data_IF_263620320345
#
_entry.id   IF_263620320345
#
_cell.length_a   1.000
_cell.length_b   1.000
_cell.length_c   1.000
_cell.angle_alpha   90.00
_cell.angle_beta   90.00
_cell.angle_gamma   90.00
#
_symmetry.space_group_name_H-M   'P 1'
#
loop_
_entity.id
_entity.type
_entity.pdbx_description
1 polymer ?
#
# COMPACT_ATOMS: atom_id res chain seq x y z
N UNK A 1 -30.58 -38.16 -36.60
CA UNK A 1 -29.76 -39.08 -37.60
C UNK A 1 -28.37 -38.29 -38.02
N UNK A 2 -27.84 -39.47 -38.16
CA UNK A 2 -26.61 -39.31 -38.10
C UNK A 2 -25.80 -39.59 -39.81
N UNK A 3 -24.88 -38.35 -40.68
CA UNK A 3 -24.59 -39.13 -41.57
C UNK A 3 -23.48 -39.99 -41.82
N UNK A 4 -24.08 -40.79 -41.58
CA UNK A 4 -23.13 -42.18 -42.34
C UNK A 4 -22.68 -42.54 -43.34
N UNK A 5 -21.57 -42.57 -44.25
CA UNK A 5 -21.39 -42.85 -45.56
C UNK A 5 -21.14 -42.07 -46.47
N UNK A 6 -20.26 -41.17 -46.25
CA UNK A 6 -19.26 -40.66 -47.51
C UNK A 6 -18.54 -41.55 -47.77
N UNK A 7 -18.57 -42.31 -48.99
CA UNK A 7 -17.87 -43.41 -49.08
C UNK A 7 -16.61 -42.84 -50.21
N UNK A 8 -15.54 -42.16 -49.68
CA UNK A 8 -14.50 -41.67 -50.68
C UNK A 8 -14.22 -42.73 -51.34
N UNK A 9 -14.05 -42.48 -52.63
CA UNK A 9 -13.72 -42.91 -54.30
C UNK A 9 -12.07 -43.26 -53.96
N UNK A 10 -11.91 -44.15 -53.22
CA UNK A 10 -9.95 -44.92 -53.58
C UNK A 10 -9.80 -45.02 -54.55
N UNK A 11 -9.38 -44.04 -55.35
CA UNK A 11 -9.04 -44.28 -56.54
C UNK A 11 -7.62 -45.30 -56.87
N UNK A 12 -8.17 -46.16 -57.26
CA UNK A 12 -7.35 -47.78 -57.18
C UNK A 12 -5.79 -47.42 -57.61
N UNK A 13 -4.94 -47.04 -56.96
CA UNK A 13 -3.38 -46.99 -57.57
C UNK A 13 -2.09 -47.08 -56.66
N UNK A 14 -1.29 -48.07 -56.50
CA UNK A 14 -0.28 -48.83 -55.60
C UNK A 14 0.34 -47.25 -54.79
N UNK A 15 -0.29 -45.87 -54.80
CA UNK A 15 0.81 -45.36 -54.09
C UNK A 15 -0.03 -44.72 -53.04
N UNK A 16 0.59 -45.27 -51.82
CA UNK A 16 0.13 -44.76 -50.28
C UNK A 16 -0.29 -43.40 -50.16
N UNK A 17 -1.06 -42.48 -49.34
CA UNK A 17 -1.55 -41.39 -48.97
C UNK A 17 -0.30 -40.51 -49.55
N UNK A 18 -0.34 -39.42 -50.57
CA UNK A 18 0.90 -38.96 -50.73
C UNK A 18 0.99 -37.84 -49.04
N UNK A 19 2.15 -37.36 -48.64
CA UNK A 19 2.40 -36.69 -47.64
C UNK A 19 0.95 -35.09 -47.90
N UNK A 20 0.76 -34.77 -48.94
CA UNK A 20 0.09 -33.71 -48.70
C UNK A 20 -1.28 -34.01 -48.67
N UNK A 21 -1.96 -35.25 -48.95
CA UNK A 21 -2.98 -35.86 -48.60
C UNK A 21 -3.46 -36.16 -47.11
N UNK A 22 -2.16 -36.19 -47.11
CA UNK A 22 -2.08 -36.50 -45.20
C UNK A 22 -2.14 -35.30 -44.28
N UNK A 23 -1.57 -34.13 -45.03
CA UNK A 23 -1.36 -32.61 -44.44
C UNK A 23 -2.91 -32.61 -45.11
N UNK A 24 -3.79 -32.39 -45.84
CA UNK A 24 -4.64 -31.69 -46.45
C UNK A 24 -5.98 -32.61 -45.22
N UNK A 25 -5.76 -33.69 -44.95
CA UNK A 25 -7.02 -35.06 -44.45
C UNK A 25 -6.74 -34.02 -42.89
N UNK A 26 -5.58 -33.89 -42.52
CA UNK A 26 -5.27 -33.18 -41.31
C UNK A 26 -5.68 -32.24 -40.60
N UNK A 27 -5.41 -31.32 -41.75
CA UNK A 27 -5.84 -29.66 -41.66
C UNK A 27 -7.70 -29.89 -41.45
N UNK A 28 -7.97 -30.58 -42.20
CA UNK A 28 -9.23 -30.57 -42.10
C UNK A 28 -10.20 -31.13 -41.26
N UNK A 29 -9.75 -32.27 -40.38
CA UNK A 29 -10.49 -32.56 -39.65
C UNK A 29 -9.35 -32.08 -38.02
N UNK A 30 -8.88 -31.04 -38.01
CA UNK A 30 -8.08 -30.30 -36.83
C UNK A 30 -8.76 -28.91 -36.88
N UNK A 31 -8.75 -28.34 -37.91
CA UNK A 31 -9.18 -26.87 -38.17
C UNK A 31 -10.43 -26.96 -37.92
N UNK A 32 -11.61 -27.92 -38.18
CA UNK A 32 -12.99 -27.74 -37.65
C UNK A 32 -13.25 -28.06 -36.06
N UNK A 33 -12.08 -28.74 -35.67
CA UNK A 33 -12.12 -28.91 -33.86
C UNK A 33 -11.55 -27.83 -33.24
N UNK A 34 -10.40 -27.41 -33.81
CA UNK A 34 -10.08 -26.06 -33.33
C UNK A 34 -10.82 -24.86 -32.97
N UNK A 35 -12.15 -24.73 -34.69
CA UNK A 35 -13.04 -23.68 -34.61
C UNK A 35 -14.37 -24.12 -33.44
N UNK A 36 -14.51 -25.41 -33.27
CA UNK A 36 -15.87 -26.10 -33.07
C UNK A 36 -16.00 -25.62 -31.63
N UNK A 37 -14.92 -25.28 -30.24
CA UNK A 37 -14.45 -24.51 -29.19
C UNK A 37 -14.81 -22.90 -29.28
N UNK A 38 -14.05 -22.18 -30.14
CA UNK A 38 -14.45 -20.98 -30.38
C UNK A 38 -16.22 -20.75 -30.78
N UNK A 39 -16.70 -21.80 -31.48
CA UNK A 39 -18.08 -21.60 -32.27
C UNK A 39 -19.06 -21.86 -30.18
N UNK A 40 -18.83 -22.36 -29.76
CA UNK A 40 -19.39 -23.20 -28.58
C UNK A 40 -19.12 -21.86 -27.20
N UNK A 41 -18.51 -21.29 -27.86
CA UNK A 41 -17.93 -19.67 -26.59
C UNK A 41 -16.60 -20.46 -25.43
N UNK A 42 -16.37 -19.59 -24.49
CA UNK A 42 -15.85 -19.58 -23.20
C UNK A 42 -16.43 -20.55 -22.10
N UNK A 43 -17.83 -20.55 -22.82
CA UNK A 43 -18.49 -21.63 -21.28
C UNK A 43 -18.13 -23.05 -21.59
N UNK A 44 -17.91 -23.98 -22.63
CA UNK A 44 -17.70 -25.24 -23.04
C UNK A 44 -16.07 -25.26 -22.97
N UNK A 45 -15.56 -24.16 -23.33
CA UNK A 45 -13.84 -24.36 -23.21
C UNK A 45 -13.17 -24.03 -22.08
N UNK A 46 -14.19 -23.57 -21.10
CA UNK A 46 -13.51 -23.87 -19.11
C UNK A 46 -14.50 -25.01 -18.70
N UNK A 47 -15.33 -25.59 -19.04
CA UNK A 47 -15.59 -26.84 -18.64
C UNK A 47 -14.88 -27.91 -19.16
N UNK A 48 -14.41 -27.92 -20.32
CA UNK A 48 -13.14 -28.92 -20.96
C UNK A 48 -11.91 -28.50 -20.17
N UNK A 49 -11.65 -27.26 -19.84
CA UNK A 49 -10.68 -27.20 -19.28
C UNK A 49 -10.38 -27.36 -17.50
N UNK A 50 -11.49 -26.97 -16.80
CA UNK A 50 -11.52 -27.79 -15.88
C UNK A 50 -11.37 -29.87 -15.55
N UNK A 51 -11.90 -30.00 -17.08
CA UNK A 51 -12.05 -31.50 -17.08
C UNK A 51 -10.88 -32.01 -17.16
N UNK A 52 -9.82 -31.39 -17.92
CA UNK A 52 -8.24 -31.59 -18.06
C UNK A 52 -7.66 -31.31 -16.64
N UNK A 53 -7.80 -30.28 -15.98
CA UNK A 53 -7.12 -30.29 -14.49
C UNK A 53 -7.74 -31.12 -13.91
N UNK A 54 -8.84 -32.26 -13.73
CA UNK A 54 -9.37 -33.06 -13.14
C UNK A 54 -8.57 -34.03 -12.84
N UNK A 55 -7.98 -34.67 -14.56
CA UNK A 55 -7.42 -35.40 -14.79
C UNK A 55 -5.53 -35.81 -15.37
N UNK A 56 -5.29 -34.36 -14.95
CA UNK A 56 -3.64 -33.71 -14.73
C UNK A 56 -3.14 -33.74 -16.32
N UNK A 57 -3.64 -33.35 -17.07
CA UNK A 57 -3.29 -33.07 -18.32
C UNK A 57 -2.97 -31.54 -18.60
N UNK A 58 -2.09 -31.13 -17.69
CA UNK A 58 -1.52 -29.71 -17.56
C UNK A 58 -1.18 -29.20 -19.12
N UNK A 59 -0.55 -30.15 -20.06
CA UNK A 59 -0.05 -29.70 -21.28
C UNK A 59 -1.13 -29.52 -22.17
N UNK A 60 -2.31 -30.23 -22.09
CA UNK A 60 -3.52 -30.05 -23.04
C UNK A 60 -4.36 -29.11 -22.17
N UNK A 61 -4.31 -29.04 -20.89
CA UNK A 61 -4.72 -27.62 -20.16
C UNK A 61 -4.28 -26.43 -20.64
N UNK A 62 -2.84 -26.11 -20.58
CA UNK A 62 -2.19 -24.85 -21.09
C UNK A 62 -2.71 -24.62 -22.98
N UNK A 63 -2.31 -25.65 -23.61
CA UNK A 63 -3.10 -25.49 -24.85
C UNK A 63 -4.17 -24.84 -25.23
N UNK A 64 -5.00 -25.60 -24.47
CA UNK A 64 -6.25 -24.82 -24.77
C UNK A 64 -6.67 -23.40 -23.99
N UNK A 65 -6.03 -22.81 -22.68
CA UNK A 65 -5.96 -21.64 -22.24
C UNK A 65 -5.34 -20.80 -23.66
N UNK A 66 -4.29 -21.09 -23.59
CA UNK A 66 -3.67 -20.53 -25.08
C UNK A 66 -4.38 -20.59 -26.35
N UNK A 67 -5.50 -21.53 -26.36
CA UNK A 67 -6.24 -21.22 -27.75
C UNK A 67 -7.67 -20.08 -27.14
N UNK A 68 -7.67 -20.09 -26.03
CA UNK A 68 -8.65 -19.29 -25.46
C UNK A 68 -8.60 -18.00 -25.78
N UNK A 69 -7.23 -17.65 -25.40
CA UNK A 69 -6.54 -16.38 -26.00
C UNK A 69 -7.03 -15.73 -27.31
N UNK A 70 -7.30 -16.42 -28.44
CA UNK A 70 -7.65 -16.02 -29.30
C UNK A 70 -8.74 -15.88 -30.08
N UNK A 71 -9.70 -16.45 -29.32
CA UNK A 71 -11.29 -16.42 -29.37
C UNK A 71 -11.41 -15.10 -29.75
N UNK A 72 -12.23 -14.72 -30.44
CA UNK A 72 -12.84 -13.64 -31.19
C UNK A 72 -14.10 -12.81 -30.73
N UNK A 73 -14.86 -13.82 -29.59
CA UNK A 73 -15.64 -13.13 -28.40
C UNK A 73 -14.94 -12.56 -27.21
N UNK A 74 -15.76 -11.75 -26.44
CA UNK A 74 -15.31 -11.14 -25.43
C UNK A 74 -15.55 -11.67 -23.87
N UNK A 75 -14.61 -12.75 -23.21
CA UNK A 75 -15.10 -13.17 -21.93
C UNK A 75 -16.01 -12.41 -21.13
N UNK A 76 -16.60 -13.10 -20.43
CA UNK A 76 -17.39 -12.28 -19.28
C UNK A 76 -16.07 -12.42 -18.07
N UNK A 77 -16.47 -11.44 -17.07
CA UNK A 77 -15.80 -11.19 -15.78
C UNK A 77 -15.54 -12.61 -15.18
N UNK A 78 -17.07 -13.40 -15.19
CA UNK A 78 -16.71 -14.34 -14.32
C UNK A 78 -15.85 -15.87 -15.06
N UNK A 79 -15.74 -15.75 -16.50
CA UNK A 79 -15.19 -16.73 -17.23
C UNK A 79 -14.02 -16.19 -17.41
N UNK A 80 -13.53 -15.09 -17.56
CA UNK A 80 -11.89 -14.75 -17.20
C UNK A 80 -11.71 -15.20 -15.94
N UNK A 81 -12.16 -14.79 -14.80
CA UNK A 81 -11.72 -15.39 -13.25
C UNK A 81 -11.73 -16.61 -13.35
N UNK A 82 -12.59 -17.75 -14.40
CA UNK A 82 -12.40 -19.40 -14.05
C UNK A 82 -11.27 -19.90 -14.97
N UNK A 83 -10.97 -18.65 -15.66
CA UNK A 83 -9.48 -19.21 -16.71
C UNK A 83 -8.70 -18.73 -16.04
N UNK A 84 -8.62 -17.87 -15.06
CA UNK A 84 -7.32 -17.23 -14.17
C UNK A 84 -7.62 -17.75 -12.98
N UNK A 85 -7.85 -18.74 -12.48
CA UNK A 85 -7.70 -19.74 -11.65
C UNK A 85 -7.16 -20.45 -12.19
N UNK A 86 -7.57 -21.24 -12.98
CA UNK A 86 -7.39 -22.32 -13.90
C UNK A 86 -5.54 -22.08 -14.48
N UNK A 87 -5.53 -21.13 -14.90
CA UNK A 87 -3.95 -20.70 -15.25
C UNK A 87 -3.49 -20.36 -13.89
N UNK A 88 -3.24 -20.54 -12.71
CA UNK A 88 -2.30 -20.04 -11.80
C UNK A 88 -2.68 -20.82 -10.74
N UNK A 89 -3.54 -22.72 -11.17
CA UNK A 89 -3.24 -23.98 -10.37
C UNK A 89 -2.10 -24.39 -11.64
N UNK A 90 -1.84 -24.47 -12.88
CA UNK A 90 -0.86 -24.86 -13.59
C UNK A 90 0.49 -24.16 -13.18
N UNK A 91 0.45 -23.28 -12.71
CA UNK A 91 1.51 -22.07 -12.28
C UNK A 91 2.74 -22.90 -11.59
N UNK A 92 2.85 -23.72 -10.50
CA UNK A 92 3.29 -24.13 -9.45
C UNK A 92 4.50 -24.66 -10.23
N UNK A 93 4.94 -25.33 -11.56
CA UNK A 93 6.33 -25.80 -12.45
C UNK A 93 6.36 -24.64 -13.37
N UNK A 94 7.58 -24.20 -12.87
CA UNK A 94 8.53 -23.30 -13.26
C UNK A 94 8.87 -22.98 -15.02
N UNK A 95 8.59 -21.90 -15.60
CA UNK A 95 9.90 -21.08 -16.75
C UNK A 95 9.30 -19.64 -17.24
N UNK A 96 10.38 -18.97 -16.87
CA UNK A 96 10.45 -17.60 -17.63
C UNK A 96 10.28 -17.43 -18.87
N UNK A 97 9.21 -16.82 -19.46
CA UNK A 97 9.33 -16.23 -20.92
C UNK A 97 8.59 -15.52 -21.28
N UNK A 98 9.71 -14.10 -21.43
CA UNK A 98 9.12 -13.09 -22.01
C UNK A 98 8.73 -12.58 -23.38
N UNK A 99 7.31 -12.05 -23.66
CA UNK A 99 7.04 -11.79 -24.79
C UNK A 99 6.56 -10.43 -24.92
N UNK A 100 7.37 -9.39 -26.00
CA UNK A 100 7.01 -8.35 -26.50
C UNK A 100 5.86 -8.10 -27.12
N UNK A 101 4.75 -6.89 -26.64
CA UNK A 101 4.10 -6.61 -27.05
C UNK A 101 4.29 -5.51 -28.32
N UNK A 102 3.72 -5.53 -29.22
CA UNK A 102 4.17 -4.18 -30.13
C UNK A 102 2.66 -3.38 -30.21
N UNK A 103 2.49 -2.06 -29.51
CA UNK A 103 1.55 -1.51 -29.60
C UNK A 103 1.74 -0.54 -30.73
N UNK A 104 0.85 -0.23 -31.12
CA UNK A 104 0.98 0.54 -32.79
C UNK A 104 0.51 1.62 -32.20
N UNK A 105 1.60 2.68 -31.53
CA UNK A 105 1.63 3.99 -30.91
C UNK A 105 3.19 4.54 -31.27
N UNK A 106 3.43 5.33 -31.73
CA UNK A 106 4.69 6.28 -31.78
C UNK A 106 4.95 6.95 -30.07
N UNK A 107 5.70 5.79 -29.13
CA UNK A 107 5.92 6.66 -27.76
C UNK A 107 7.42 7.25 -27.97
N UNK A 108 7.77 8.17 -28.20
CA UNK A 108 9.33 8.83 -28.17
C UNK A 108 9.83 8.31 -26.92
N UNK A 109 11.40 7.77 -26.56
CA UNK A 109 12.36 7.39 -26.59
C UNK A 109 12.19 8.53 -24.34
N UNK A 110 12.08 7.80 -23.89
CA UNK A 110 12.76 7.73 -22.36
C UNK A 110 12.08 7.12 -20.86
N UNK A 111 11.97 6.34 -20.83
CA UNK A 111 12.29 5.70 -19.68
C UNK A 111 12.36 4.16 -19.17
N UNK A 112 13.84 4.44 -18.37
CA UNK A 112 14.11 2.72 -17.96
C UNK A 112 13.22 2.54 -16.69
N UNK A 113 12.07 1.16 -16.85
CA UNK A 113 12.38 0.75 -15.07
C UNK A 113 12.07 -0.47 -15.40
N UNK A 114 12.63 -1.40 -14.23
CA UNK A 114 13.11 -2.93 -14.18
C UNK A 114 11.87 -3.61 -14.14
N UNK A 115 11.97 -4.88 -15.26
CA UNK A 115 11.36 -5.64 -15.07
C UNK A 115 11.50 -6.42 -13.93
N UNK A 116 10.40 -6.56 -12.92
CA UNK A 116 10.23 -7.86 -11.98
C UNK A 116 9.65 -8.79 -12.52
N UNK A 117 10.56 -9.86 -12.30
CA UNK A 117 10.21 -11.62 -13.23
C UNK A 117 8.81 -11.92 -12.56
N UNK A 118 7.82 -11.75 -13.67
CA UNK A 118 6.58 -12.24 -13.72
C UNK A 118 6.58 -13.93 -13.66
N UNK A 119 5.75 -14.58 -13.59
CA UNK A 119 5.56 -15.77 -13.99
C UNK A 119 4.61 -15.83 -15.53
N UNK A 120 5.69 -16.27 -16.10
CA UNK A 120 5.35 -15.47 -17.74
C UNK A 120 3.91 -16.04 -18.24
N UNK A 121 3.92 -17.34 -17.68
CA UNK A 121 2.30 -17.95 -18.69
C UNK A 121 1.22 -16.93 -17.95
N UNK A 122 1.01 -16.41 -16.87
CA UNK A 122 -0.10 -15.95 -16.46
C UNK A 122 -0.44 -14.27 -16.93
N UNK A 123 0.79 -13.49 -17.05
CA UNK A 123 1.33 -12.27 -18.02
C UNK A 123 0.71 -12.20 -18.82
N UNK A 124 1.44 -13.39 -19.65
CA UNK A 124 1.12 -13.65 -21.04
C UNK A 124 -0.21 -13.08 -21.36
N UNK A 125 -1.38 -14.36 -21.18
CA UNK A 125 -2.97 -14.23 -20.87
C UNK A 125 -3.40 -12.76 -20.39
N UNK A 126 -2.96 -12.83 -19.44
CA UNK A 126 -4.16 -11.04 -18.80
C UNK A 126 -3.39 -10.04 -19.67
N UNK A 127 -2.18 -9.87 -20.83
CA UNK A 127 -1.57 -8.87 -21.83
C UNK A 127 -2.38 -9.35 -22.85
N UNK A 128 -2.65 -10.22 -23.13
CA UNK A 128 -3.11 -10.81 -24.53
C UNK A 128 -4.43 -10.65 -24.55
N UNK A 129 -5.13 -11.06 -23.77
CA UNK A 129 -6.79 -11.38 -23.65
C UNK A 129 -7.88 -10.61 -23.12
N UNK A 130 -6.93 -9.39 -22.39
CA UNK A 130 -7.76 -8.21 -21.37
C UNK A 130 -7.62 -6.95 -22.42
N UNK A 131 -8.69 -7.55 -23.18
CA UNK A 131 -8.77 -5.85 -24.43
C UNK A 131 -9.87 -5.59 -24.12
N UNK A 132 -10.27 -4.07 -23.31
CA UNK A 132 -9.43 -3.11 -23.15
C UNK A 132 -9.23 -3.05 -21.60
N UNK A 133 -7.66 -2.00 -21.76
CA UNK A 133 -7.17 -1.46 -20.27
C UNK A 133 -8.30 -1.43 -19.30
N UNK A 134 -8.44 -2.78 -18.61
CA UNK A 134 -9.58 -2.77 -17.46
C UNK A 134 -9.26 -1.54 -16.32
N UNK A 135 -9.47 -0.76 -15.88
CA UNK A 135 -9.82 0.33 -14.73
C UNK A 135 -9.53 -0.76 -13.31
N UNK A 136 -8.61 -0.24 -12.92
CA UNK A 136 -7.83 -0.78 -11.75
C UNK A 136 -8.97 -0.92 -10.55
N UNK A 137 -9.86 -0.42 -10.65
CA UNK A 137 -11.20 -1.14 -9.85
C UNK A 137 -11.83 -2.08 -10.28
N UNK A 138 -12.33 -2.63 -11.48
CA UNK A 138 -12.04 -4.01 -12.42
C UNK A 138 -10.99 -5.04 -12.11
N UNK A 139 -9.84 -4.02 -12.20
CA UNK A 139 -8.74 -5.38 -11.74
C UNK A 139 -8.78 -5.78 -10.41
N UNK A 140 -9.04 -5.07 -9.07
CA UNK A 140 -9.05 -5.10 -7.84
C UNK A 140 -10.64 -6.57 -7.94
N UNK A 141 -11.60 -6.63 -8.58
CA UNK A 141 -12.91 -7.16 -8.54
C UNK A 141 -12.61 -8.62 -9.52
N UNK A 142 -11.68 -8.17 -10.49
CA UNK A 142 -11.11 -9.67 -10.80
C UNK A 142 -10.30 -10.46 -10.36
N UNK A 143 -9.44 -9.84 -9.20
CA UNK A 143 -8.60 -10.29 -8.51
C UNK A 143 -9.35 -10.96 -7.43
N UNK A 144 -10.35 -10.53 -6.74
CA UNK A 144 -11.26 -10.98 -5.70
C UNK A 144 -12.21 -11.92 -6.11
N UNK A 145 -12.66 -12.18 -7.48
CA UNK A 145 -12.74 -13.15 -8.00
C UNK A 145 -11.83 -14.44 -8.56
N UNK A 146 -10.93 -13.98 -8.55
CA UNK A 146 -9.92 -14.95 -9.03
C UNK A 146 -8.42 -15.00 -7.91
N UNK A 147 -8.89 -15.46 -6.41
CA UNK A 147 -7.91 -15.26 -5.29
C UNK A 147 -6.83 -15.87 -5.69
N UNK A 148 -6.46 -17.10 -6.45
CA UNK A 148 -5.02 -17.13 -6.71
C UNK A 148 -4.19 -16.86 -7.49
N UNK A 149 -4.84 -15.60 -8.85
CA UNK A 149 -3.97 -15.06 -9.27
C UNK A 149 -4.32 -13.35 -8.80
N UNK A 150 -4.87 -13.23 -7.53
CA UNK A 150 -4.54 -11.73 -7.15
C UNK A 150 -3.35 -11.24 -7.31
N UNK A 151 -2.73 -12.14 -6.78
CA UNK A 151 -1.08 -11.24 -6.65
C UNK A 151 -0.53 -10.56 -8.42
N UNK A 152 -0.85 -11.52 -9.07
CA UNK A 152 -0.49 -11.23 -10.56
C UNK A 152 -1.47 -9.88 -11.28
N UNK A 153 -2.27 -10.39 -10.94
CA UNK A 153 -3.36 -8.97 -11.27
C UNK A 153 -3.05 -7.82 -10.75
N UNK A 154 -2.78 -7.64 -9.48
CA UNK A 154 -2.99 -6.33 -8.64
C UNK A 154 -1.49 -5.89 -8.80
N UNK A 155 -0.37 -6.35 -8.99
CA UNK A 155 1.07 -6.07 -9.74
C UNK A 155 0.68 -5.01 -11.07
N UNK A 156 -0.27 -5.24 -12.05
CA UNK A 156 -0.67 -4.51 -12.77
C UNK A 156 -1.41 -3.14 -12.40
N UNK A 157 -1.71 -3.14 -11.59
CA UNK A 157 -2.48 -2.03 -11.71
C UNK A 157 -0.95 -0.62 -10.98
N UNK A 158 -1.26 0.29 -12.25
CA UNK A 158 -0.05 1.56 -12.33
C UNK A 158 -0.55 2.40 -10.88
N UNK A 159 0.09 2.38 -9.85
CA UNK A 159 -0.21 2.93 -8.76
C UNK A 159 -0.55 4.40 -8.80
N UNK A 160 0.25 5.14 -9.88
CA UNK A 160 0.50 6.49 -9.32
C UNK A 160 -0.76 7.43 -9.64
N UNK A 161 -1.54 7.07 -10.39
CA UNK A 161 -2.76 7.49 -10.62
C UNK A 161 -4.26 7.10 -10.95
N UNK A 162 -4.40 6.20 -9.85
CA UNK A 162 -6.46 5.58 -9.83
C UNK A 162 -6.37 5.86 -8.01
N UNK A 163 -7.63 6.30 -8.74
CA UNK A 163 -8.47 6.45 -7.46
C UNK A 163 -9.20 4.96 -7.16
N UNK A 164 -9.30 4.15 -6.30
CA UNK A 164 -9.82 3.20 -6.18
C UNK A 164 -11.65 3.68 -5.48
N UNK A 165 -12.83 2.91 -5.74
CA UNK A 165 -13.55 3.21 -5.24
C UNK A 165 -13.74 1.97 -3.82
N UNK A 166 -14.84 2.64 -3.07
CA UNK A 166 -14.90 2.06 -1.56
C UNK A 166 -14.99 -0.18 -1.87
N UNK A 167 -15.78 -0.19 -2.91
CA UNK A 167 -15.96 -1.67 -3.13
C UNK A 167 -14.70 -2.49 -3.86
N UNK A 168 -14.02 -2.00 -4.41
CA UNK A 168 -12.52 -2.05 -4.69
C UNK A 168 -11.71 -2.25 -3.11
N UNK A 169 -11.86 -1.20 -2.53
CA UNK A 169 -10.98 -1.43 -1.42
C UNK A 169 -11.32 -2.60 -0.18
N UNK A 170 -12.79 -2.79 -0.34
CA UNK A 170 -13.45 -3.76 0.51
C UNK A 170 -12.95 -5.45 0.00
N UNK A 171 -13.08 -5.40 -1.51
CA UNK A 171 -12.24 -6.26 -2.28
C UNK A 171 -10.74 -7.10 -1.43
N UNK A 172 -10.06 -5.62 -1.60
CA UNK A 172 -8.70 -5.46 -1.84
C UNK A 172 -8.28 -6.02 -0.23
N UNK A 173 -9.59 -5.94 0.61
CA UNK A 173 -9.43 -6.14 2.52
C UNK A 173 -9.43 -7.36 2.76
N UNK A 174 -10.74 -7.97 1.86
CA UNK A 174 -11.19 -9.33 1.91
C UNK A 174 -9.40 -10.67 1.20
N UNK A 175 -9.07 -9.85 0.71
CA UNK A 175 -8.14 -10.85 0.02
C UNK A 175 -7.20 -10.54 1.33
N UNK A 176 -6.88 -9.99 1.73
CA UNK A 176 -5.76 -9.36 2.45
C UNK A 176 -5.77 -10.46 3.99
N UNK A 177 -7.32 -10.62 3.96
CA UNK A 177 -7.49 -11.23 5.20
C UNK A 177 -7.44 -12.81 5.07
N UNK A 178 -8.07 -13.21 3.73
CA UNK A 178 -7.20 -14.37 3.34
C UNK A 178 -6.31 -15.05 3.09
N UNK A 179 -5.01 -13.95 3.02
CA UNK A 179 -3.78 -14.15 3.08
C UNK A 179 -3.20 -14.41 1.05
N UNK A 180 -4.35 -13.31 0.41
CA UNK A 180 -3.56 -13.60 -0.79
C UNK A 180 -2.87 -12.20 -1.43
N UNK A 181 -2.53 -11.49 -0.46
CA UNK A 181 -2.22 -9.85 -0.95
C UNK A 181 -0.56 -10.14 -0.16
N UNK A 182 0.05 -9.47 -0.49
CA UNK A 182 1.45 -9.19 0.23
C UNK A 182 1.03 -7.88 0.80
N UNK A 183 1.75 -7.74 2.00
CA UNK A 183 1.71 -6.55 2.91
C UNK A 183 1.98 -5.20 2.54
N UNK A 184 2.81 -5.28 2.13
CA UNK A 184 3.49 -3.86 1.32
C UNK A 184 2.21 -3.09 -0.04
N UNK A 185 1.79 -4.42 -0.40
CA UNK A 185 1.20 -4.17 -1.50
C UNK A 185 -0.50 -3.92 -1.07
N UNK A 186 -0.63 -4.16 -0.11
CA UNK A 186 -2.05 -3.64 0.28
C UNK A 186 -2.24 -2.46 0.56
N UNK A 187 -0.99 -2.14 1.62
CA UNK A 187 -0.93 -0.47 2.14
C UNK A 187 -0.80 0.50 1.04
N UNK A 188 -0.03 0.33 0.04
CA UNK A 188 0.38 1.06 -1.21
C UNK A 188 -0.95 1.32 -2.15
N UNK A 189 -2.40 0.20 -2.20
CA UNK A 189 -2.98 0.45 -2.98
C UNK A 189 -3.41 1.19 -2.18
N UNK A 190 -4.20 0.97 -0.87
CA UNK A 190 -5.34 1.75 0.33
C UNK A 190 -4.55 3.11 0.47
N UNK A 191 -3.76 3.58 0.24
CA UNK A 191 -2.74 4.70 0.24
C UNK A 191 -3.09 5.61 -0.57
N UNK A 192 -2.74 5.17 -2.36
CA UNK A 192 -3.05 5.46 -3.30
C UNK A 192 -4.31 5.66 -3.96
N UNK A 193 -5.59 5.14 -2.63
CA UNK A 193 -6.72 5.34 -3.19
C UNK A 193 -7.74 6.30 -3.21
N UNK A 194 -6.88 7.48 -2.13
CA UNK A 194 -7.46 8.68 -2.12
C UNK A 194 -8.81 8.95 -1.52
N UNK A 195 -9.36 8.11 -0.74
CA UNK A 195 -10.75 7.49 0.15
C UNK A 195 -11.05 9.06 0.34
N UNK A 196 -12.16 9.10 0.78
CA UNK A 196 -13.26 10.38 1.11
C UNK A 196 -13.18 9.46 2.59
N UNK A 197 -13.37 10.09 3.47
CA UNK A 197 -13.81 10.30 5.24
C UNK A 197 -14.60 9.40 5.73
N UNK A 198 -15.83 9.43 4.38
CA UNK A 198 -16.85 8.41 4.93
C UNK A 198 -16.49 6.88 4.20
N UNK A 199 -15.96 6.44 3.26
CA UNK A 199 -15.28 5.36 2.36
C UNK A 199 -14.41 4.39 3.46
N UNK A 200 -13.50 5.67 4.18
CA UNK A 200 -12.52 4.94 4.96
C UNK A 200 -13.59 4.37 6.43
N UNK A 201 -14.54 5.43 6.87
CA UNK A 201 -15.04 5.16 8.36
C UNK A 201 -16.17 3.77 7.55
N UNK A 202 -16.27 3.97 6.69
CA UNK A 202 -17.88 3.00 5.71
C UNK A 202 -17.01 1.22 5.66
N UNK A 203 -15.35 1.39 5.43
CA UNK A 203 -14.58 0.22 5.16
C UNK A 203 -13.99 -0.03 6.49
N UNK A 204 -13.23 0.71 7.97
CA UNK A 204 -13.49 0.05 8.49
C UNK A 204 -14.61 -0.31 9.67
N UNK A 205 -15.66 0.30 9.85
CA UNK A 205 -16.78 -0.34 9.79
C UNK A 205 -16.93 -1.81 9.41
N UNK A 206 -16.99 -2.20 8.18
CA UNK A 206 -17.00 -3.69 7.29
C UNK A 206 -16.00 -4.68 8.03
N UNK A 207 -14.38 -4.20 7.78
CA UNK A 207 -13.01 -4.86 8.36
C UNK A 207 -13.68 -5.45 9.58
N UNK A 208 -14.16 -4.68 10.59
CA UNK A 208 -14.43 -4.71 12.30
C UNK A 208 -15.88 -5.58 12.68
N UNK A 209 -16.81 -6.06 11.36
CA UNK A 209 -17.82 -6.79 11.76
C UNK A 209 -18.18 -8.18 10.68
N UNK A 210 -16.73 -8.13 10.01
CA UNK A 210 -16.73 -9.29 9.29
C UNK A 210 -15.58 -10.32 9.27
N UNK A 211 -13.80 -10.02 10.22
CA UNK A 211 -13.56 -10.63 9.98
C UNK A 211 -13.27 -11.20 11.53
N UNK A 212 -12.81 -12.33 11.89
CA UNK A 212 -12.16 -13.24 13.16
C UNK A 212 -10.92 -12.40 12.70
N UNK A 213 -10.14 -11.70 13.73
CA UNK A 213 -9.09 -10.96 13.30
C UNK A 213 -7.58 -11.71 13.40
N UNK A 214 -7.50 -12.70 12.64
CA UNK A 214 -5.95 -12.70 12.60
C UNK A 214 -5.02 -10.81 12.80
N UNK A 215 -4.50 -11.16 14.15
CA UNK A 215 -4.35 -9.87 13.86
C UNK A 215 -2.65 -9.25 13.27
N UNK A 216 -2.63 -9.23 12.03
CA UNK A 216 -1.39 -8.86 11.46
C UNK A 216 -1.77 -7.54 10.71
N UNK A 217 -2.68 -7.35 10.36
CA UNK A 217 -2.21 -6.33 8.98
C UNK A 217 -3.39 -5.11 8.71
N UNK A 218 -4.30 -5.08 9.58
CA UNK A 218 -5.67 -4.12 9.20
C UNK A 218 -5.81 -3.08 10.75
N UNK A 219 -4.80 -3.36 11.66
CA UNK A 219 -5.11 -2.54 12.31
C UNK A 219 -4.07 -1.24 12.26
N UNK A 220 -3.03 -1.42 11.16
CA UNK A 220 -1.98 -0.41 11.14
C UNK A 220 -2.49 0.68 9.98
N UNK A 221 -3.14 0.50 8.98
CA UNK A 221 -3.85 1.17 8.09
C UNK A 221 -4.43 2.70 8.01
N UNK A 222 -5.09 2.25 9.28
CA UNK A 222 -5.77 3.84 9.66
C UNK A 222 -4.90 4.93 10.05
N UNK A 223 -3.92 4.62 10.31
CA UNK A 223 -2.76 5.26 11.23
C UNK A 223 -1.78 6.53 10.35
N UNK A 224 -2.08 5.39 9.33
CA UNK A 224 -0.78 6.29 8.39
C UNK A 224 -0.85 7.24 7.44
N UNK A 225 -2.23 8.16 7.50
CA UNK A 225 -2.93 9.38 6.90
C UNK A 225 -2.97 10.87 7.90
N UNK A 226 -2.46 11.47 7.56
CA UNK A 226 -3.29 12.71 8.88
C UNK A 226 -4.25 12.89 8.73
N UNK A 227 -5.21 12.14 9.99
CA UNK A 227 -6.37 11.52 10.02
C UNK A 227 -6.69 13.24 10.78
N UNK A 228 -7.89 13.62 10.93
CA UNK A 228 -8.83 14.27 11.48
C UNK A 228 -9.15 13.73 13.43
N UNK A 229 -8.37 14.74 14.03
CA UNK A 229 -8.09 14.18 15.21
C UNK A 229 -9.42 12.86 15.73
N UNK A 230 -10.82 13.49 15.35
CA UNK A 230 -11.80 13.04 15.45
C UNK A 230 -11.91 12.00 15.08
N UNK A 231 -11.54 11.31 13.63
CA UNK A 231 -11.65 10.22 13.62
C UNK A 231 -10.74 9.02 13.73
N UNK A 232 -9.30 9.44 14.30
CA UNK A 232 -8.25 8.77 14.81
C UNK A 232 -8.98 8.28 16.22
N UNK A 233 -9.94 9.16 17.07
CA UNK A 233 -10.08 9.00 18.13
C UNK A 233 -11.53 7.53 18.18
N UNK A 234 -12.11 7.97 17.30
CA UNK A 234 -13.28 7.28 16.88
C UNK A 234 -12.74 5.83 16.45
N UNK A 235 -11.75 5.97 15.24
CA UNK A 235 -11.11 4.24 15.24
C UNK A 235 -10.69 3.80 16.14
N UNK A 236 -10.13 4.30 16.87
CA UNK A 236 -9.04 3.82 17.84
C UNK A 236 -10.63 3.79 19.32
N UNK A 237 -11.54 3.78 19.23
CA UNK A 237 -12.67 3.47 20.48
C UNK A 237 -12.69 2.41 19.79
N UNK A 238 -13.20 2.11 18.90
CA UNK A 238 -13.34 0.36 17.65
C UNK A 238 -12.35 -0.74 17.97
N UNK A 239 -11.59 0.30 18.09
CA UNK A 239 -10.08 -1.02 17.96
C UNK A 239 -10.00 -1.31 19.53
N UNK A 240 -9.96 -0.27 20.83
CA UNK A 240 -10.10 -0.64 21.83
C UNK A 240 -11.03 -1.72 22.56
N UNK A 241 -12.22 -1.75 21.97
CA UNK A 241 -13.48 -2.31 21.91
C UNK A 241 -13.11 -3.59 21.49
N UNK A 242 -11.90 -4.25 20.53
CA UNK A 242 -11.90 -5.72 20.39
C UNK A 242 -10.70 -6.28 21.19
N UNK A 243 -10.77 -6.95 21.38
CA UNK A 243 -9.43 -7.58 22.61
C UNK A 243 -8.05 -8.03 22.25
N UNK A 244 -8.23 -8.05 20.73
CA UNK A 244 -6.89 -8.92 19.76
C UNK A 244 -6.06 -7.94 19.26
N UNK A 245 -7.26 -6.47 18.98
CA UNK A 245 -6.56 -5.62 18.22
C UNK A 245 -6.07 -4.37 19.21
N UNK A 246 -6.66 -4.17 20.43
CA UNK A 246 -6.32 -3.09 21.17
C UNK A 246 -4.81 -3.09 21.70
N UNK A 247 -4.23 -4.54 21.89
CA UNK A 247 -2.72 -4.48 22.28
C UNK A 247 -1.68 -4.22 20.97
N UNK A 248 -2.21 -4.46 20.17
CA UNK A 248 -1.54 -4.21 18.68
C UNK A 248 -1.50 -2.14 18.51
N UNK A 249 -2.83 -1.88 18.83
CA UNK A 249 -2.86 -0.41 18.49
C UNK A 249 -2.31 0.16 19.96
N UNK A 250 -1.84 0.18 21.43
CA UNK A 250 -1.41 0.74 22.03
C UNK A 250 -0.02 0.37 21.67
N UNK A 251 0.43 -0.63 21.52
CA UNK A 251 1.88 -0.78 21.90
C UNK A 251 2.50 -0.13 19.98
N UNK A 252 1.58 0.12 19.06
CA UNK A 252 2.50 0.56 17.99
C UNK A 252 1.92 2.12 17.75
N UNK A 253 1.25 2.76 18.53
CA UNK A 253 0.52 3.89 18.27
C UNK A 253 0.96 5.03 19.65
N UNK A 254 0.93 4.29 20.64
CA UNK A 254 1.34 5.17 22.15
C UNK A 254 2.62 5.23 22.21
N UNK A 255 3.64 5.18 21.72
CA UNK A 255 4.83 5.09 21.91
C UNK A 255 5.67 6.50 22.48
N UNK A 256 5.36 7.76 22.33
CA UNK A 256 5.79 8.76 23.07
C UNK A 256 5.09 9.80 23.53
N UNK A 257 5.23 10.35 24.34
CA UNK A 257 4.88 11.83 25.23
C UNK A 257 3.95 12.98 24.19
N UNK A 258 4.70 13.04 23.09
CA UNK A 258 4.47 14.01 22.32
C UNK A 258 3.53 13.69 20.85
N UNK A 259 2.69 12.30 21.26
CA UNK A 259 1.91 12.11 20.54
C UNK A 259 0.46 12.28 20.99
N UNK A 260 0.33 13.64 20.68
CA UNK A 260 -0.95 14.88 21.04
C UNK A 260 -2.82 14.33 20.61
N UNK A 261 -2.49 13.10 19.88
CA UNK A 261 -3.80 12.00 19.78
C UNK A 261 -4.34 11.46 20.88
N UNK A 262 -3.90 10.45 21.80
CA UNK A 262 -3.49 9.40 23.07
C UNK A 262 -4.73 9.79 24.14
N UNK A 263 -4.90 11.52 24.16
CA UNK A 263 -5.57 11.94 24.97
C UNK A 263 -7.00 12.37 24.43
N UNK A 264 -7.48 12.31 23.35
CA UNK A 264 -8.41 11.90 22.23
C UNK A 264 -8.86 10.63 22.45
N UNK A 265 -8.12 9.88 22.38
CA UNK A 265 -8.49 8.44 22.06
C UNK A 265 -8.92 7.72 23.53
N UNK A 266 -7.86 8.57 24.83
CA UNK A 266 -8.63 8.17 26.16
C UNK A 266 -10.58 8.64 26.20
N UNK A 267 -10.52 10.07 26.01
CA UNK A 267 -11.83 10.96 26.09
C UNK A 267 -12.83 9.85 25.22
N UNK A 268 -12.79 9.74 24.10
CA UNK A 268 -13.56 8.84 23.16
C UNK A 268 -13.97 7.78 23.88
N UNK A 269 -12.77 6.77 23.99
CA UNK A 269 -12.96 5.50 24.44
C UNK A 269 -13.32 5.31 25.74
N UNK A 270 -13.45 7.12 26.67
CA UNK A 270 -14.22 6.30 28.01
C UNK A 270 -15.37 5.87 28.32
N UNK A 271 -16.25 5.14 27.34
CA UNK A 271 -16.95 4.09 27.56
C UNK A 271 -17.03 2.70 27.15
N UNK A 272 -15.59 2.50 27.31
CA UNK A 272 -14.95 1.16 27.33
C UNK A 272 -14.23 1.41 28.98
N UNK A 273 -14.66 2.12 29.80
CA UNK A 273 -13.38 2.20 30.88
C UNK A 273 -13.55 1.02 31.61
N UNK A 274 -14.63 -0.46 32.01
CA UNK A 274 -14.42 -1.10 32.42
C UNK A 274 -14.17 -2.19 31.85
N UNK A 275 -13.25 -2.09 30.24
CA UNK A 275 -12.33 -3.40 29.57
C UNK A 275 -11.28 -3.03 30.03
N UNK A 276 -10.51 -4.13 30.02
CA UNK A 276 -9.33 -4.97 30.39
C UNK A 276 -7.99 -4.16 29.64
N UNK A 277 -8.58 -3.87 28.31
CA UNK A 277 -7.74 -3.28 26.96
C UNK A 277 -7.95 -1.52 27.16
N UNK A 278 -8.59 -0.51 27.90
CA UNK A 278 -8.67 0.21 28.16
C UNK A 278 -8.37 0.51 29.65
N UNK A 279 -8.13 -0.22 30.44
CA UNK A 279 -7.21 -0.28 31.35
C UNK A 279 -5.61 -0.42 30.91
N UNK A 280 -5.42 -0.93 30.33
CA UNK A 280 -3.99 -1.11 29.59
C UNK A 280 -3.73 -0.13 29.08
N UNK A 281 -4.39 0.76 28.53
CA UNK A 281 -4.04 1.65 27.81
C UNK A 281 -3.99 2.86 28.66
N UNK A 282 -4.50 3.13 29.63
CA UNK A 282 -5.24 4.13 31.06
C UNK A 282 -3.56 4.17 32.14
N UNK A 283 -2.87 2.09 32.03
CA UNK A 283 -1.84 2.51 32.70
C UNK A 283 -0.78 2.29 31.96
N UNK A 284 -0.61 2.31 30.57
CA UNK A 284 0.70 2.64 29.96
C UNK A 284 0.88 4.01 29.44
N UNK A 285 -0.24 5.02 29.06
CA UNK A 285 -0.12 6.19 29.20
C UNK A 285 0.81 7.02 30.07
N UNK A 286 0.64 7.37 31.32
CA UNK A 286 1.46 7.57 32.45
C UNK A 286 2.54 7.34 32.52
N UNK A 287 3.25 6.04 31.92
CA UNK A 287 4.43 5.67 32.09
C UNK A 287 5.32 5.96 31.17
N UNK A 288 4.86 6.99 30.17
CA UNK A 288 4.95 7.53 28.62
C UNK A 288 5.39 8.89 29.59
N UNK A 289 4.57 9.47 30.64
CA UNK A 289 4.42 10.62 30.72
C UNK A 289 6.02 11.10 31.98
N UNK A 290 5.61 12.11 32.51
CA UNK A 290 6.16 12.54 33.87
C UNK A 290 5.39 12.44 34.77
N UNK A 291 6.60 11.78 36.17
CA UNK A 291 5.84 11.76 36.91
C UNK A 291 5.48 12.49 37.65
N UNK A 292 4.41 12.76 38.70
CA UNK A 292 3.33 13.90 38.96
C UNK A 292 4.20 14.35 40.28
N UNK A 293 5.31 13.89 41.18
CA UNK A 293 6.23 14.40 41.59
C UNK A 293 7.61 14.66 41.06
N UNK A 294 7.54 15.02 39.22
CA UNK A 294 8.85 15.10 38.84
C UNK A 294 9.54 16.67 38.82
N UNK A 295 10.07 17.40 39.18
CA UNK A 295 10.25 18.80 39.49
C UNK A 295 9.77 18.89 37.78
N UNK A 296 9.75 20.57 37.60
CA UNK A 296 9.63 20.88 36.11
C UNK A 296 10.63 21.23 36.02
N UNK A 297 11.07 21.42 34.24
CA UNK A 297 12.45 22.03 33.16
C UNK A 297 12.93 23.06 34.16
N UNK A 298 14.50 22.92 34.00
CA UNK A 298 14.98 24.37 34.53
C UNK A 298 15.36 25.03 33.40
N UNK A 299 15.17 26.29 33.55
CA UNK A 299 15.66 27.39 32.61
C UNK A 299 17.13 27.09 32.33
N UNK A 300 17.14 26.96 31.26
CA UNK A 300 18.54 26.38 30.46
C UNK A 300 18.91 27.10 29.51
N UNK A 301 20.25 27.82 28.85
CA UNK A 301 20.64 28.44 28.15
C UNK A 301 21.05 27.57 27.11
N UNK A 302 21.74 26.53 27.38
CA UNK A 302 21.99 25.37 26.94
C UNK A 302 20.86 24.54 26.22
N UNK A 303 21.15 24.47 24.66
CA UNK A 303 20.21 23.60 23.85
C UNK A 303 20.77 22.26 23.40
N UNK A 304 20.68 21.56 24.37
CA UNK A 304 22.01 20.03 23.64
C UNK A 304 20.78 19.33 22.35
N UNK A 305 19.95 19.43 21.96
CA UNK A 305 19.00 18.67 20.96
C UNK A 305 19.79 19.95 19.84
N UNK A 306 19.83 21.01 19.90
CA UNK A 306 20.43 22.01 18.90
C UNK A 306 21.24 21.37 17.32
N UNK A 307 20.38 21.11 16.29
CA UNK A 307 21.40 20.40 15.47
C UNK A 307 21.46 21.15 13.73
N UNK A 308 22.15 21.46 13.54
CA UNK A 308 22.46 22.62 12.47
C UNK A 308 23.90 22.01 11.90
N UNK A 309 23.91 21.08 11.18
CA UNK A 309 25.10 19.72 10.53
C UNK A 309 26.30 21.03 9.63
N UNK A 310 25.32 22.00 9.23
CA UNK A 310 25.90 23.10 8.14
C UNK A 310 26.87 24.18 8.60
N UNK A 311 26.14 24.56 10.06
CA UNK A 311 26.58 25.28 10.76
C UNK A 311 27.31 24.69 11.81
N UNK A 312 28.64 23.78 12.35
CA UNK A 312 28.84 23.04 13.29
C UNK A 312 29.24 23.89 15.10
N UNK A 313 29.70 25.58 14.40
CA UNK A 313 30.42 26.38 15.09
C UNK A 313 28.78 26.92 16.18
N UNK A 314 27.52 27.14 15.05
CA UNK A 314 26.61 27.64 15.45
C UNK A 314 25.77 26.41 16.75
N UNK A 315 25.71 24.71 15.93
CA UNK A 315 25.76 23.70 16.76
C UNK A 315 25.94 24.37 17.92
N UNK A 316 27.44 24.11 18.13
CA UNK A 316 28.07 23.80 19.38
C UNK A 316 28.05 25.30 20.63
N UNK A 317 27.41 26.41 19.99
CA UNK A 317 27.30 27.59 21.08
C UNK A 317 25.99 27.50 20.74
N UNK A 318 25.20 26.62 20.28
CA UNK A 318 23.75 26.66 21.25
C UNK A 318 23.49 25.57 21.95
N UNK A 319 24.54 24.62 21.91
CA UNK A 319 24.94 23.67 23.18
C UNK A 319 25.44 24.26 24.40
N UNK A 320 26.20 25.15 24.25
CA UNK A 320 26.91 25.82 25.43
C UNK A 320 26.40 26.69 26.17
N UNK A 321 27.12 26.90 27.44
CA UNK A 321 26.12 27.93 28.28
C UNK A 321 26.22 28.98 27.90
N UNK A 322 26.81 29.71 26.76
CA UNK A 322 27.32 31.18 26.49
C UNK A 322 25.72 31.52 25.82
N UNK A 323 25.14 32.85 25.88
CA UNK A 323 23.94 33.43 25.67
C UNK A 323 24.16 33.89 24.19
N UNK A 324 25.19 34.65 23.99
CA UNK A 324 25.60 35.13 22.52
C UNK A 324 26.72 35.29 21.90
N UNK A 325 26.50 35.12 20.50
CA UNK A 325 28.22 35.15 19.73
C UNK A 325 27.44 35.52 18.42
N UNK A 326 28.79 36.03 17.82
CA UNK A 326 28.66 36.50 16.10
C UNK A 326 29.30 35.90 15.37
N UNK A 327 28.73 35.01 14.24
CA UNK A 327 29.05 34.30 13.60
C UNK A 327 29.37 34.80 12.10
N UNK A 328 30.23 34.84 11.76
CA UNK A 328 31.25 35.42 10.09
C UNK A 328 31.04 34.21 9.06
N UNK A 329 31.23 34.93 7.96
CA UNK A 329 31.52 33.69 7.02
C UNK A 329 30.37 33.40 6.18
N UNK A 330 28.80 33.56 6.55
CA UNK A 330 27.69 33.68 6.09
C UNK A 330 28.09 33.48 4.80
N UNK A 331 27.77 32.49 3.70
CA UNK A 331 28.35 32.37 2.08
C UNK A 331 27.45 33.76 1.03
N UNK A 332 26.01 33.31 1.78
CA UNK A 332 24.48 34.46 0.91
C UNK A 332 24.10 35.16 2.68
N UNK A 333 24.23 36.26 2.69
CA UNK A 333 23.77 37.08 3.65
C UNK A 333 23.23 36.85 5.17
N UNK A 334 23.33 37.40 6.12
CA UNK A 334 23.12 36.65 7.35
C UNK A 334 21.75 36.56 7.94
N UNK A 335 21.32 37.11 6.55
CA UNK A 335 19.52 37.96 6.89
C UNK A 335 19.22 36.32 6.49
N UNK A 336 19.47 35.60 5.11
CA UNK A 336 18.57 34.54 5.10
C UNK A 336 18.91 33.26 6.34
N UNK A 337 20.17 33.22 7.14
CA UNK A 337 20.35 32.16 7.99
C UNK A 337 19.72 32.70 8.96
N UNK A 338 19.50 33.54 9.35
CA UNK A 338 18.43 34.04 10.41
C UNK A 338 17.03 33.76 9.94
N UNK A 339 16.29 34.50 8.74
CA UNK A 339 15.31 33.96 8.58
C UNK A 339 14.94 32.35 8.56
N UNK A 340 16.04 31.63 7.61
CA UNK A 340 15.63 30.11 7.69
C UNK A 340 16.11 29.29 8.93
N UNK A 341 16.14 29.73 10.26
CA UNK A 341 16.87 29.10 10.99
C UNK A 341 16.42 30.24 12.34
N UNK A 342 16.13 31.00 12.36
CA UNK A 342 16.00 31.56 13.78
C UNK A 342 15.04 32.96 13.85
N UNK A 343 13.81 32.73 13.19
CA UNK A 343 12.60 33.35 12.84
C UNK A 343 12.12 33.41 14.11
N UNK A 344 10.79 34.74 14.39
CA UNK A 344 10.38 34.72 15.76
C UNK A 344 10.04 34.11 16.62
N UNK A 345 9.96 32.89 16.25
CA UNK A 345 9.24 31.45 17.10
C UNK A 345 10.61 30.36 16.92
N UNK A 346 10.35 29.13 18.19
CA UNK A 346 11.18 28.08 18.10
C UNK A 346 11.20 27.62 16.71
N UNK A 347 12.73 27.29 15.86
CA UNK A 347 13.18 26.81 14.95
C UNK A 347 12.52 25.21 14.54
N UNK A 348 11.72 24.93 13.89
CA UNK A 348 11.35 23.59 13.82
C UNK A 348 12.08 22.87 13.34
N UNK A 349 13.32 23.57 12.83
CA UNK A 349 14.13 22.55 11.58
C UNK A 349 15.32 22.28 12.78
N UNK A 350 15.52 22.99 13.93
CA UNK A 350 16.50 23.02 14.51
C UNK A 350 16.48 23.03 16.36
N UNK A 351 15.25 22.96 16.39
CA UNK A 351 14.96 22.77 17.90
C UNK A 351 15.58 23.84 18.37
N UNK A 352 15.79 25.00 17.83
CA UNK A 352 16.53 25.90 18.74
C UNK A 352 15.91 27.28 19.07
N UNK A 353 15.57 27.91 20.27
CA UNK A 353 15.23 29.44 20.57
C UNK A 353 16.24 30.42 20.66
N UNK A 354 16.31 30.98 19.70
CA UNK A 354 17.34 31.85 19.44
C UNK A 354 17.15 33.11 18.63
N UNK A 355 17.37 34.38 18.35
CA UNK A 355 16.80 35.23 17.66
C UNK A 355 18.58 35.73 17.06
N UNK A 356 18.45 35.72 16.03
CA UNK A 356 19.53 36.21 14.96
C UNK A 356 19.59 37.71 14.85
N UNK A 357 20.34 38.44 14.84
CA UNK A 357 19.97 39.71 14.01
C UNK A 357 21.53 39.77 13.01
N UNK A 358 20.91 40.07 11.38
CA UNK A 358 22.12 40.14 10.67
C UNK A 358 22.73 41.58 10.61
N UNK A 359 24.01 41.45 10.73
CA UNK A 359 25.19 42.44 10.07
C UNK A 359 26.04 42.67 9.24
N UNK A 360 26.27 43.96 8.67
CA UNK A 360 27.09 43.78 7.41
C UNK A 360 26.65 43.16 5.90
N UNK A 361 27.33 43.32 4.64
CA UNK A 361 27.07 42.80 3.54
C UNK A 361 27.86 42.06 2.84
N UNK A 362 28.02 41.85 1.64
CA UNK A 362 29.07 40.80 1.27
C UNK A 362 29.89 40.34 2.04
N UNK A 363 31.50 40.37 1.71
CA UNK A 363 32.25 39.24 2.39
C UNK A 363 32.27 39.63 4.02
N UNK A 364 31.75 40.50 4.90
CA UNK A 364 31.82 41.45 5.80
C UNK A 364 30.55 41.01 6.38
N UNK A 365 29.60 40.23 5.98
CA UNK A 365 28.13 39.54 6.39
C UNK A 365 28.69 38.97 7.46
N UNK A 366 28.00 39.04 8.55
CA UNK A 366 28.13 38.51 9.87
C UNK A 366 26.43 38.37 10.85
N UNK A 367 26.32 37.51 11.51
CA UNK A 367 24.99 37.26 12.47
C UNK A 367 25.17 37.71 13.55
N UNK A 368 24.82 38.12 14.59
CA UNK A 368 25.01 38.03 16.41
C UNK A 368 23.42 37.20 16.39
N UNK A 369 23.89 36.28 17.19
CA UNK A 369 22.79 34.86 18.04
C UNK A 369 22.54 35.18 19.12
N UNK A 370 21.59 35.78 19.50
CA UNK A 370 21.06 35.54 21.09
C UNK A 370 20.60 34.56 21.19
N UNK A 371 20.28 33.34 22.83
CA UNK A 371 19.47 32.65 23.09
C UNK A 371 18.39 33.43 23.46
N UNK A 372 16.90 33.36 23.69
CA UNK A 372 15.94 33.29 23.81
C UNK A 372 15.00 32.76 25.63
N UNK A 373 14.29 32.88 26.08
CA UNK A 373 13.61 32.10 27.36
C UNK A 373 12.60 31.41 26.48
N UNK A 374 11.92 31.51 25.41
CA UNK A 374 11.20 30.72 24.69
C UNK A 374 10.91 29.53 24.62
N UNK A 375 12.30 28.89 24.37
CA UNK A 375 12.25 27.93 24.69
C UNK A 375 11.73 27.14 26.38
N UNK A 376 12.45 27.25 26.93
CA UNK A 376 11.85 27.37 28.21
C UNK A 376 10.44 27.34 29.12
N UNK A 377 9.75 28.47 28.00
CA UNK A 377 8.39 28.56 28.15
C UNK A 377 7.87 27.70 27.56
N UNK A 378 7.79 27.56 26.68
CA UNK A 378 7.13 25.68 25.97
C UNK A 378 7.33 24.78 26.51
N UNK A 379 9.08 24.39 26.64
CA UNK A 379 9.08 23.40 27.66
C UNK A 379 8.69 23.36 29.04
N UNK A 380 8.66 24.53 29.52
CA UNK A 380 7.26 24.53 31.19
C UNK A 380 5.90 24.08 30.75
N UNK A 381 5.39 24.68 29.83
CA UNK A 381 3.99 24.31 29.24
C UNK A 381 3.27 22.80 29.24
N UNK A 382 4.52 22.54 28.17
CA UNK A 382 4.35 21.17 27.66
C UNK A 382 4.58 20.35 28.68
N UNK A 383 5.48 20.18 29.92
CA UNK A 383 5.42 19.66 30.89
C UNK A 383 4.64 19.52 32.18
N UNK A 384 3.49 20.72 32.08
CA UNK A 384 2.75 21.08 32.76
C UNK A 384 1.73 20.25 32.11
N UNK A 385 1.05 20.69 30.87
CA UNK A 385 0.17 20.07 30.12
C UNK A 385 0.04 18.09 30.52
N UNK A 386 1.39 17.41 30.59
CA UNK A 386 1.95 16.41 30.71
C UNK A 386 2.05 15.82 31.62
N UNK A 387 2.13 16.02 32.89
CA UNK A 387 2.13 16.46 34.23
C UNK A 387 0.75 16.29 34.45
N UNK A 388 -0.27 17.01 34.37
CA UNK A 388 -1.61 17.69 34.34
C UNK A 388 -2.18 16.12 33.85
N UNK A 389 -1.83 16.21 32.47
CA UNK A 389 -2.57 14.60 31.29
C UNK A 389 -2.05 13.05 32.56
N UNK A 390 -0.76 13.05 33.26
CA UNK A 390 -0.64 12.13 33.77
C UNK A 390 -1.82 11.81 35.36
N UNK A 391 -1.29 13.42 35.83
CA UNK A 391 -2.72 13.41 36.84
C UNK A 391 -4.00 13.00 36.56
N UNK A 392 -4.37 12.85 35.68
CA UNK A 392 -6.22 12.98 35.14
C UNK A 392 -6.05 11.69 34.89
N UNK A 393 -5.24 10.91 34.85
CA UNK A 393 -4.99 9.33 34.10
C UNK A 393 -4.63 9.08 35.43
N UNK A 394 -3.91 9.46 36.30
CA UNK A 394 -3.94 8.05 37.89
C UNK A 394 -5.60 8.55 38.28
N UNK A 395 -6.34 9.06 38.11
CA UNK A 395 -7.48 9.41 38.39
C UNK A 395 -9.05 8.18 38.44
N UNK A 396 -8.66 8.29 36.96
CA UNK A 396 -9.48 7.12 36.29
C UNK A 396 -8.60 5.20 36.40
#
# INVERSE_FOLDING_TARGET
MAPSKRILKTCTGNVGPTVDFLYHSTLLVFWLRARSLEALGYGRALTRLQSLLDTGDEGAADALLGRMSAFTEAPTVSQLAAALEAAATLGEGAHEMVVQVRTGTVISDRCPYQLMCMDGRLARWVCNSVVPDLNAANVVQLAAAAPTAAKTLLLKINTSLVRLPLDSLIALHDLDAAGHLPFGRFLHLVEMAALSKTDMAARDTRVMTTAEPKPSTTCKTPALRPLNRAHLAAIAAILLSKPRAAPVFVHSHCQSADESFVPLVLEAAWHLAETPMYADLVRHRPSLLPDVDDQPPVELWCQPNAHLPAYPRVEAFLRDPKRETTEHGFSNTGIYFAATYFGPSINATSDASSEATPFRAGKAACCSIAKTTAFYAVALETWTKRRDEASACTRL
#
